data_IF_651909700930
#
_entry.id   IF_651909700930
#
_cell.length_a   1.000
_cell.length_b   1.000
_cell.length_c   1.000
_cell.angle_alpha   90.00
_cell.angle_beta   90.00
_cell.angle_gamma   90.00
#
_symmetry.space_group_name_H-M   'P 1'
#
loop_
_entity.id
_entity.type
_entity.pdbx_description
1 polymer ?
#
# COMPACT_ATOMS: atom_id res chain seq x y z
N UNK A 1 -14.25 8.37 5.32
CA UNK A 1 -14.26 9.11 6.55
C UNK A 1 -15.08 8.90 7.88
N UNK A 2 -16.53 9.64 7.85
CA UNK A 2 -16.90 9.76 9.01
C UNK A 2 -17.62 8.62 9.14
N UNK A 3 -18.16 7.29 7.81
CA UNK A 3 -18.24 6.30 8.38
C UNK A 3 -17.40 4.93 8.83
N UNK A 4 -16.20 5.64 8.82
CA UNK A 4 -15.30 5.03 9.36
C UNK A 4 -15.29 5.32 11.10
N UNK A 5 -14.93 6.42 11.24
CA UNK A 5 -15.41 7.16 12.91
C UNK A 5 -16.34 6.78 13.44
N UNK A 6 -17.46 6.37 13.15
CA UNK A 6 -19.20 5.69 13.65
C UNK A 6 -18.72 4.62 14.06
N UNK A 7 -18.24 3.34 13.23
CA UNK A 7 -17.54 2.29 13.26
C UNK A 7 -16.65 2.03 14.21
N UNK A 8 -15.84 3.16 14.30
CA UNK A 8 -14.24 2.84 15.31
C UNK A 8 -14.89 3.24 16.82
N UNK A 9 -15.93 4.28 16.72
CA UNK A 9 -16.62 4.43 18.20
C UNK A 9 -17.63 3.79 18.68
N UNK A 10 -18.29 2.69 17.64
CA UNK A 10 -19.03 1.91 17.93
C UNK A 10 -18.31 0.59 18.39
N UNK A 11 -17.13 0.29 17.99
CA UNK A 11 -16.38 -1.03 18.50
C UNK A 11 -15.95 -0.43 19.91
N UNK A 12 -15.52 0.84 20.48
CA UNK A 12 -15.40 1.39 21.55
C UNK A 12 -13.63 1.44 21.19
N UNK A 13 -13.24 1.67 20.36
CA UNK A 13 -11.93 2.21 19.69
C UNK A 13 -11.32 3.44 19.91
N UNK A 14 -12.54 4.45 19.40
CA UNK A 14 -12.76 6.05 19.06
C UNK A 14 -11.21 6.21 18.19
N UNK A 15 -10.91 7.62 18.43
CA UNK A 15 -9.87 8.08 17.65
C UNK A 15 -8.54 7.90 17.69
N UNK A 16 -7.88 7.01 17.13
CA UNK A 16 -6.75 6.80 17.99
C UNK A 16 -5.81 5.77 17.02
N UNK A 17 -4.26 6.11 16.76
CA UNK A 17 -3.13 5.43 15.85
C UNK A 17 -3.85 3.74 15.77
N UNK A 18 -4.68 2.80 16.05
CA UNK A 18 -5.13 1.41 15.59
C UNK A 18 -6.52 1.86 14.92
N UNK A 19 -7.17 3.09 14.88
CA UNK A 19 -8.02 3.51 13.90
C UNK A 19 -7.65 3.90 12.57
N UNK A 20 -6.36 4.56 12.80
CA UNK A 20 -5.96 5.10 11.61
C UNK A 20 -5.12 3.81 10.79
N UNK A 21 -4.77 3.06 11.45
CA UNK A 21 -4.01 1.82 10.56
C UNK A 21 -5.44 1.17 9.79
N UNK A 22 -6.05 0.45 11.09
CA UNK A 22 -7.38 -0.12 10.25
C UNK A 22 -8.06 1.10 9.16
N UNK A 23 -8.43 1.90 9.27
CA UNK A 23 -8.72 2.83 8.01
C UNK A 23 -7.85 3.21 6.47
N UNK A 24 -6.66 2.67 7.22
CA UNK A 24 -5.84 2.88 6.02
C UNK A 24 -5.49 1.51 5.13
N UNK A 25 -5.76 0.74 6.30
CA UNK A 25 -5.76 -0.94 5.28
C UNK A 25 -6.90 -1.08 4.51
N UNK A 26 -8.37 -0.48 5.14
CA UNK A 26 -9.41 -0.42 4.32
C UNK A 26 -9.15 -0.03 3.45
N UNK A 27 -8.66 1.40 2.60
CA UNK A 27 -8.32 2.51 1.47
C UNK A 27 -7.41 1.59 0.69
N UNK A 28 -6.41 1.10 0.99
CA UNK A 28 -5.60 0.37 0.77
C UNK A 28 -5.79 -0.87 0.05
N UNK A 29 -6.50 -1.99 0.65
CA UNK A 29 -6.72 -3.14 0.44
C UNK A 29 -7.57 -3.10 -0.73
N UNK A 30 -8.36 -2.72 -1.28
CA UNK A 30 -8.77 -2.99 -2.93
C UNK A 30 -7.76 -2.59 -3.69
N UNK A 31 -7.06 -1.77 -3.94
CA UNK A 31 -6.26 -1.81 -5.13
C UNK A 31 -4.45 -2.65 -4.55
N UNK A 32 -4.53 -3.06 -3.75
CA UNK A 32 -3.46 -4.45 -3.29
C UNK A 32 -3.77 -5.85 -3.94
N UNK A 33 -5.18 -5.67 -3.64
CA UNK A 33 -5.72 -7.28 -3.95
C UNK A 33 -6.32 -6.76 -5.67
N UNK A 34 -6.42 -5.86 -6.32
CA UNK A 34 -6.57 -5.77 -7.76
C UNK A 34 -5.44 -6.00 -8.19
N UNK A 35 -3.86 -5.70 -8.02
CA UNK A 35 -2.67 -5.75 -8.16
C UNK A 35 -1.99 -7.70 -8.17
N UNK A 36 -2.30 -7.61 -6.95
CA UNK A 36 -2.22 -9.17 -6.92
C UNK A 36 -3.15 -10.07 -7.60
N UNK A 37 -4.77 -10.03 -7.84
CA UNK A 37 -5.36 -10.91 -8.78
C UNK A 37 -5.04 -10.95 -10.41
N UNK A 38 -4.60 -9.80 -10.61
CA UNK A 38 -4.19 -9.25 -12.18
C UNK A 38 -2.73 -10.23 -12.45
N UNK A 39 -1.98 -9.99 -11.45
CA UNK A 39 -0.88 -11.13 -11.66
C UNK A 39 -1.01 -12.92 -11.69
N UNK A 40 -1.97 -13.26 -10.37
CA UNK A 40 -2.42 -14.57 -10.16
C UNK A 40 -3.14 -14.95 -11.48
N UNK A 41 -3.99 -14.63 -11.91
CA UNK A 41 -4.67 -14.70 -13.16
C UNK A 41 -3.62 -14.43 -14.34
N UNK A 42 -3.17 -14.02 -14.49
CA UNK A 42 -2.09 -14.20 -15.49
C UNK A 42 -1.06 -15.12 -15.55
N UNK A 43 -0.69 -15.70 -14.53
CA UNK A 43 0.09 -17.20 -14.30
C UNK A 43 -0.45 -18.49 -15.10
N UNK A 44 -0.40 -18.89 -15.91
CA UNK A 44 -0.12 -19.99 -16.72
C UNK A 44 -1.34 -20.86 -15.85
N UNK A 45 -2.41 -21.71 -16.64
CA UNK A 45 -2.46 -23.23 -15.74
C UNK A 45 -1.48 -24.41 -15.68
N UNK A 46 -1.06 -24.23 -16.83
CA UNK A 46 -0.38 -25.44 -17.07
C UNK A 46 0.84 -25.37 -16.23
N UNK A 47 1.64 -24.53 -15.60
CA UNK A 47 2.58 -24.52 -14.69
C UNK A 47 2.39 -25.12 -13.39
N UNK A 48 1.08 -25.04 -12.88
CA UNK A 48 0.44 -25.51 -11.84
C UNK A 48 0.20 -26.98 -11.93
N UNK A 49 -0.04 -27.62 -13.13
CA UNK A 49 -0.54 -28.73 -13.53
C UNK A 49 0.84 -29.75 -13.94
N UNK A 50 1.68 -29.51 -14.79
CA UNK A 50 3.05 -29.76 -14.59
C UNK A 50 3.53 -29.92 -13.25
N UNK A 51 3.65 -29.47 -12.31
CA UNK A 51 4.15 -29.40 -11.30
C UNK A 51 3.32 -30.72 -10.29
N UNK A 52 1.77 -30.48 -10.22
CA UNK A 52 1.28 -31.69 -10.26
C UNK A 52 1.65 -33.13 -10.62
N UNK A 53 1.49 -32.95 -11.55
CA UNK A 53 2.18 -34.32 -12.46
C UNK A 53 3.22 -35.02 -12.18
N UNK A 54 4.29 -34.11 -11.33
CA UNK A 54 5.59 -34.41 -11.62
C UNK A 54 5.54 -34.62 -9.54
N UNK A 55 4.27 -35.10 -9.19
CA UNK A 55 3.72 -35.80 -7.58
C UNK A 55 3.91 -34.39 -7.01
N UNK A 56 3.91 -33.20 -7.24
CA UNK A 56 3.38 -32.05 -5.83
C UNK A 56 2.38 -31.71 -5.30
N UNK A 57 2.37 -31.73 -3.76
CA UNK A 57 0.67 -31.29 -3.16
C UNK A 57 0.61 -29.61 -4.23
N UNK A 58 -0.75 -29.11 -3.86
CA UNK A 58 -1.16 -27.95 -4.23
C UNK A 58 -0.17 -26.86 -2.96
N UNK A 59 0.18 -27.14 -2.21
CA UNK A 59 1.23 -26.39 -0.88
C UNK A 59 2.18 -26.25 -2.01
N UNK A 60 3.15 -27.61 -2.49
CA UNK A 60 4.20 -27.28 -3.25
C UNK A 60 4.38 -26.25 -4.34
N UNK A 61 3.16 -26.78 -5.08
CA UNK A 61 3.36 -25.95 -6.03
C UNK A 61 2.78 -24.56 -6.06
N UNK A 62 2.09 -24.16 -4.92
CA UNK A 62 1.90 -22.87 -4.49
C UNK A 62 2.85 -22.08 -4.07
N UNK A 63 3.86 -23.12 -3.07
CA UNK A 63 5.12 -21.68 -2.83
C UNK A 63 6.62 -21.80 -3.57
N UNK A 64 6.36 -23.18 -4.54
CA UNK A 64 7.69 -23.49 -5.50
C UNK A 64 7.94 -22.90 -6.36
N UNK A 65 5.69 -22.91 -7.24
CA UNK A 65 6.18 -22.10 -8.87
C UNK A 65 5.01 -21.43 -8.96
N UNK A 66 3.92 -21.32 -7.71
CA UNK A 66 3.32 -19.95 -8.04
C UNK A 66 3.41 -18.67 -7.28
N UNK A 67 4.06 -18.69 -6.42
CA UNK A 67 4.59 -17.55 -5.51
C UNK A 67 5.62 -16.91 -5.91
N UNK A 68 6.38 -17.18 -6.56
CA UNK A 68 8.00 -17.38 -6.76
C UNK A 68 7.65 -16.12 -8.14
N UNK A 69 6.33 -16.22 -9.04
CA UNK A 69 6.63 -15.78 -10.28
C UNK A 69 5.01 -14.57 -9.98
N UNK A 70 4.62 -14.41 -8.97
CA UNK A 70 3.85 -13.57 -8.19
C UNK A 70 4.76 -12.55 -7.32
N UNK A 71 5.58 -12.67 -6.96
CA UNK A 71 6.66 -12.41 -6.14
C UNK A 71 6.71 -10.46 -6.47
N UNK A 72 6.94 -10.30 -7.82
CA UNK A 72 7.11 -8.97 -8.12
C UNK A 72 6.07 -8.49 -8.19
N UNK A 73 4.46 -8.95 -8.11
CA UNK A 73 3.45 -8.37 -8.29
C UNK A 73 3.06 -8.02 -6.76
N UNK A 74 3.44 -8.34 -5.33
CA UNK A 74 3.70 -8.49 -4.42
C UNK A 74 4.30 -7.19 -3.89
N UNK A 75 5.31 -7.42 -4.13
CA UNK A 75 6.08 -6.04 -4.43
C UNK A 75 5.82 -4.61 -4.82
N UNK A 76 5.15 -4.75 -5.93
CA UNK A 76 4.43 -3.50 -6.42
C UNK A 76 3.31 -3.11 -5.74
N UNK A 77 1.95 -4.15 -5.35
CA UNK A 77 1.34 -3.88 -4.55
C UNK A 77 1.05 -3.22 -3.52
N UNK A 78 2.49 -3.78 -2.62
CA UNK A 78 3.05 -3.30 -1.30
C UNK A 78 3.54 -1.69 -1.61
N UNK A 79 4.16 -1.49 -2.51
CA UNK A 79 4.64 -0.11 -2.91
C UNK A 79 3.63 0.58 -3.29
N UNK A 80 2.58 0.88 -4.03
CA UNK A 80 1.18 1.07 -3.87
C UNK A 80 0.32 1.59 -2.97
N UNK A 81 0.03 0.19 -1.78
CA UNK A 81 -0.45 0.25 -0.83
C UNK A 81 0.61 1.35 0.06
N UNK A 82 1.32 1.49 0.19
CA UNK A 82 2.18 1.97 0.96
C UNK A 82 2.50 3.68 0.84
N UNK A 83 2.61 3.97 -1.13
CA UNK A 83 2.04 5.59 -1.21
C UNK A 83 0.55 6.11 -0.87
N UNK A 84 -0.09 5.06 -1.48
CA UNK A 84 -1.64 5.17 -0.93
C UNK A 84 -1.45 5.80 0.86
N UNK A 85 -1.21 4.88 1.68
CA UNK A 85 -1.18 4.86 2.81
C UNK A 85 -0.62 6.58 3.31
N UNK A 86 0.74 6.85 2.53
CA UNK A 86 1.55 7.71 3.15
C UNK A 86 0.69 9.27 2.96
N UNK A 87 0.11 9.33 1.63
CA UNK A 87 -0.83 10.59 1.55
C UNK A 87 -2.38 10.73 1.81
N UNK A 88 -2.63 9.27 2.24
CA UNK A 88 -3.86 9.65 3.05
C UNK A 88 -4.52 10.12 4.09
N UNK A 89 -4.97 11.55 3.28
CA UNK A 89 -5.54 12.64 4.44
C UNK A 89 -6.54 12.11 5.63
N UNK A 90 -7.65 12.09 4.50
CA UNK A 90 -9.29 12.02 4.39
C UNK A 90 -9.43 11.24 5.61
N UNK A 91 -8.81 10.00 5.96
CA UNK A 91 -9.53 8.78 7.00
C UNK A 91 -8.38 9.51 8.33
N UNK A 92 -7.50 9.73 7.58
CA UNK A 92 -6.10 10.73 9.01
C UNK A 92 -7.05 11.68 9.61
N UNK A 93 -7.55 12.37 9.20
CA UNK A 93 -8.61 13.73 9.26
C UNK A 93 -9.49 13.28 10.76
N UNK A 94 -10.08 12.22 10.34
CA UNK A 94 -11.41 11.28 11.10
C UNK A 94 -11.12 10.79 11.86
N UNK A 95 -9.91 9.82 12.04
CA UNK A 95 -9.71 8.92 12.58
C UNK A 95 -8.08 9.23 13.65
N UNK A 96 -7.21 10.46 13.47
CA UNK A 96 -6.84 10.76 14.20
C UNK A 96 -7.00 11.17 15.39
N UNK A 97 -6.36 9.98 16.88
CA UNK A 97 -6.23 11.23 17.77
C UNK A 97 -5.69 12.42 18.34
N UNK A 98 -5.16 12.05 19.33
CA UNK A 98 -3.88 13.33 19.71
C UNK A 98 -2.59 13.27 18.87
N UNK A 99 -2.24 12.30 17.97
CA UNK A 99 -1.30 11.97 17.31
C UNK A 99 -1.63 12.30 15.86
N UNK A 100 -1.29 13.63 15.40
CA UNK A 100 -1.70 13.55 13.85
C UNK A 100 -0.67 12.76 13.12
N UNK A 101 -1.04 12.19 11.61
CA UNK A 101 -0.29 12.07 10.59
C UNK A 101 0.69 12.81 10.03
N UNK A 102 1.28 12.83 9.18
CA UNK A 102 2.76 13.51 8.59
C UNK A 102 1.21 14.67 7.61
N UNK A 103 0.91 14.25 6.89
CA UNK A 103 0.31 15.43 6.05
C UNK A 103 -1.32 15.66 6.57
N UNK A 104 -1.53 15.22 7.85
CA UNK A 104 -2.60 16.23 8.77
C UNK A 104 -1.76 17.11 9.70
N UNK A 105 -0.52 16.81 10.20
CA UNK A 105 0.44 18.09 10.76
C UNK A 105 0.33 19.01 9.74
N UNK A 106 1.18 18.80 8.57
CA UNK A 106 1.45 19.37 7.71
C UNK A 106 0.35 20.69 7.21
N UNK A 107 -0.96 19.69 7.21
CA UNK A 107 -2.28 20.70 7.46
C UNK A 107 -2.37 21.99 8.23
N UNK A 108 -2.10 21.30 9.83
CA UNK A 108 -2.47 22.21 10.88
C UNK A 108 -1.62 23.60 10.89
N UNK A 109 -0.08 23.20 10.44
CA UNK A 109 0.59 23.97 10.61
C UNK A 109 0.58 25.39 8.91
N UNK A 110 0.06 25.21 7.88
CA UNK A 110 -0.77 25.50 7.34
C UNK A 110 -1.06 27.23 7.31
N UNK A 111 -1.89 27.39 9.02
CA UNK A 111 -2.77 28.47 9.64
C UNK A 111 -1.55 28.83 10.05
N UNK A 112 -0.62 28.81 10.09
CA UNK A 112 0.46 29.79 10.75
C UNK A 112 1.69 30.39 9.84
N UNK A 113 1.10 31.56 9.07
CA UNK A 113 2.16 32.02 8.33
C UNK A 113 3.63 32.03 8.70
N UNK A 114 4.11 32.35 9.51
CA UNK A 114 5.40 32.31 10.38
C UNK A 114 6.35 30.61 9.58
N UNK A 115 5.24 29.43 9.87
CA UNK A 115 5.62 28.41 9.68
C UNK A 115 5.45 28.13 8.05
N UNK A 116 5.14 28.34 7.09
CA UNK A 116 4.95 28.27 5.68
C UNK A 116 5.88 28.07 5.14
N UNK A 117 7.45 28.43 5.24
CA UNK A 117 8.70 28.16 4.60
C UNK A 117 9.30 26.31 4.99
N UNK A 118 8.45 26.29 6.45
CA UNK A 118 9.17 24.56 7.09
C UNK A 118 8.06 23.94 6.46
N UNK A 119 6.97 24.24 6.75
CA UNK A 119 6.00 23.15 5.82
C UNK A 119 6.51 23.28 3.96
N UNK A 120 6.49 24.02 3.61
CA UNK A 120 6.63 24.29 1.99
C UNK A 120 7.94 23.02 1.89
N UNK A 121 9.43 23.23 2.60
CA UNK A 121 10.28 22.47 2.43
C UNK A 121 9.83 21.04 2.66
N UNK A 122 9.58 20.99 4.13
CA UNK A 122 8.97 19.19 4.29
C UNK A 122 7.98 18.73 3.17
N UNK A 123 7.25 19.64 2.60
CA UNK A 123 6.08 18.66 1.73
C UNK A 123 6.95 18.77 0.15
N UNK A 124 7.97 19.48 -0.16
CA UNK A 124 8.83 19.35 -1.67
C UNK A 124 9.73 18.13 -0.99
N UNK A 125 10.12 17.75 -0.01
CA UNK A 125 10.90 16.77 0.47
C UNK A 125 10.22 15.33 0.63
N UNK A 126 8.96 15.11 0.96
CA UNK A 126 8.10 14.33 1.00
C UNK A 126 7.55 14.22 -0.66
N UNK A 127 7.30 15.37 -1.15
CA UNK A 127 7.48 15.26 -3.10
C UNK A 127 8.15 14.13 -3.42
N UNK A 128 9.62 14.58 -3.13
CA UNK A 128 10.83 13.67 -3.91
C UNK A 128 10.80 12.39 -3.42
N UNK A 129 10.71 12.19 -2.33
CA UNK A 129 10.94 11.12 -1.58
C UNK A 129 9.47 9.96 -2.41
N UNK A 130 8.60 10.38 -2.61
CA UNK A 130 7.66 9.87 -2.94
C UNK A 130 7.78 9.27 -4.51
N UNK A 131 8.54 10.41 -5.84
CA UNK A 131 8.57 10.45 -6.42
C UNK A 131 9.32 9.12 -7.07
N UNK A 132 10.11 9.48 -6.09
CA UNK A 132 11.94 8.27 -6.27
C UNK A 132 11.33 7.22 -5.54
N UNK A 133 10.68 6.80 -4.79
CA UNK A 133 10.29 5.63 -4.43
C UNK A 133 9.43 4.90 -5.94
N UNK A 134 8.74 5.61 -5.95
CA UNK A 134 7.87 5.02 -7.34
C UNK A 134 8.28 5.00 -8.74
N UNK A 135 9.46 5.73 -8.65
CA UNK A 135 10.63 5.72 -9.90
C UNK A 135 10.97 4.10 -9.79
N UNK A 136 12.05 4.28 -8.70
CA UNK A 136 12.66 3.16 -8.06
C UNK A 136 11.84 2.23 -8.48
N UNK A 137 10.35 2.13 -8.00
CA UNK A 137 9.70 0.55 -7.56
C UNK A 137 9.30 0.35 -9.47
N UNK A 138 9.42 1.22 -10.21
CA UNK A 138 8.60 0.81 -11.51
C UNK A 138 9.86 0.46 -11.98
N UNK A 139 10.90 0.62 -12.02
CA UNK A 139 12.42 0.62 -12.39
C UNK A 139 12.45 -0.57 -12.21
N UNK A 140 12.30 -1.73 -11.33
CA UNK A 140 12.40 -2.51 -10.64
C UNK A 140 11.48 -3.95 -11.27
N UNK A 141 10.16 -3.33 -11.15
CA UNK A 141 9.38 -3.89 -11.79
C UNK A 141 9.52 -4.57 -13.60
N UNK A 142 9.81 -3.77 -14.21
CA UNK A 142 10.54 -3.48 -15.34
C UNK A 142 11.35 -4.56 -15.62
N UNK A 143 12.65 -4.57 -14.57
CA UNK A 143 13.75 -5.45 -14.93
C UNK A 143 13.62 -6.49 -15.06
N UNK A 144 12.67 -6.89 -13.89
CA UNK A 144 11.76 -8.24 -13.31
C UNK A 144 10.80 -8.59 -14.68
N UNK A 145 10.42 -7.93 -15.45
CA UNK A 145 9.42 -8.05 -16.66
C UNK A 145 10.23 -8.82 -17.77
N UNK A 146 11.43 -8.24 -17.96
CA UNK A 146 12.60 -8.34 -18.84
C UNK A 146 13.54 -10.22 -18.47
N UNK A 147 13.84 -10.25 -17.46
CA UNK A 147 14.69 -11.68 -17.13
C UNK A 147 13.18 -12.82 -17.26
N UNK A 148 12.02 -12.89 -17.76
CA UNK A 148 11.30 -13.97 -17.75
C UNK A 148 11.11 -14.60 -19.59
N UNK A 149 12.06 -13.77 -20.42
CA UNK A 149 12.26 -13.72 -22.18
C UNK A 149 12.98 -14.90 -21.80
#
# INVERSE_FOLDING_TARGET
>A
GIALLILVSLIGLGPSRPAIVMGHVLVCLPAAVTVIRARFAAIPRSIAEAASDLGANDLIVFRRAVLPLAWPAIGSAFTLAFLTSFDEFIVAYFLAGPDPTLPLYIWSQLRFPKQLPVVMALGTLILAASVTLALTAELLRRKGARGTR
#
